data_IF_113492518860
#
_entry.id   IF_113492518860
#
_cell.length_a   1.000
_cell.length_b   1.000
_cell.length_c   1.000
_cell.angle_alpha   90.00
_cell.angle_beta   90.00
_cell.angle_gamma   90.00
#
_symmetry.space_group_name_H-M   'P 1'
#
loop_
_entity.id
_entity.type
_entity.pdbx_description
1 polymer ?
#
# COMPACT_ATOMS: atom_id res chain seq x y z
N UNK A 1 1.88 19.39 -27.71
CA UNK A 1 1.84 18.57 -26.34
C UNK A 1 1.40 17.44 -26.09
N UNK A 2 1.99 16.51 -26.19
CA UNK A 2 1.14 15.22 -25.68
C UNK A 2 1.32 14.96 -24.32
N UNK A 3 0.31 15.13 -23.33
CA UNK A 3 0.34 14.20 -22.11
C UNK A 3 0.47 13.05 -22.25
N UNK A 4 1.64 12.50 -21.86
CA UNK A 4 2.05 11.19 -21.17
C UNK A 4 0.98 10.91 -20.13
N UNK A 5 0.12 10.24 -20.16
CA UNK A 5 -0.12 9.75 -18.98
C UNK A 5 0.15 9.56 -17.54
N UNK A 6 0.13 10.21 -16.53
CA UNK A 6 0.74 9.74 -15.23
C UNK A 6 0.53 8.44 -14.90
N UNK A 7 1.10 7.90 -14.77
CA UNK A 7 1.23 6.52 -14.02
C UNK A 7 0.98 6.50 -13.10
N UNK A 8 -0.07 6.60 -12.30
CA UNK A 8 -0.42 6.11 -10.95
C UNK A 8 0.38 6.04 -9.81
N UNK A 9 0.98 6.46 -9.07
CA UNK A 9 2.33 5.79 -8.24
C UNK A 9 1.70 4.95 -7.24
N UNK A 10 1.85 3.51 -7.29
CA UNK A 10 1.26 2.66 -6.58
C UNK A 10 2.23 2.08 -5.44
N UNK A 11 2.25 2.10 -4.81
CA UNK A 11 2.79 1.85 -3.17
C UNK A 11 2.44 0.54 -2.25
N UNK A 12 3.48 -0.95 -2.38
CA UNK A 12 2.91 -1.93 -1.46
C UNK A 12 3.72 -1.91 -0.35
N UNK A 13 2.91 -1.79 0.52
CA UNK A 13 3.52 -2.21 2.44
C UNK A 13 3.74 -3.57 2.32
N UNK A 14 4.41 -4.48 2.72
CA UNK A 14 4.84 -6.14 2.94
C UNK A 14 5.15 -5.78 4.60
N UNK A 15 3.89 -6.34 5.19
CA UNK A 15 4.09 -6.58 6.24
C UNK A 15 3.55 -5.34 6.72
N UNK A 16 2.43 -5.63 8.01
CA UNK A 16 1.72 -4.47 8.63
C UNK A 16 1.86 -4.56 9.87
N UNK A 17 2.96 -5.07 10.91
CA UNK A 17 3.55 -4.69 12.15
C UNK A 17 3.81 -3.35 12.74
N UNK A 18 4.64 -2.82 12.93
CA UNK A 18 5.17 -1.79 13.91
C UNK A 18 5.69 -0.82 12.85
N UNK A 19 6.44 -1.71 11.77
CA UNK A 19 7.26 -1.04 10.78
C UNK A 19 6.36 -0.59 9.33
N UNK A 20 5.65 -1.32 9.16
CA UNK A 20 4.44 -1.26 8.10
C UNK A 20 3.79 0.00 8.88
N UNK A 21 3.46 0.14 9.86
CA UNK A 21 1.99 1.27 10.17
C UNK A 21 2.91 2.36 9.80
N UNK A 22 4.64 2.48 10.67
CA UNK A 22 5.13 3.85 10.70
C UNK A 22 5.47 3.98 9.21
N UNK A 23 5.69 3.44 8.43
CA UNK A 23 5.68 3.53 6.87
C UNK A 23 4.35 4.57 6.13
N UNK A 24 3.09 3.36 6.58
CA UNK A 24 2.06 4.15 6.16
C UNK A 24 1.89 5.82 6.31
N UNK A 25 1.85 5.87 7.74
CA UNK A 25 2.13 7.81 8.49
C UNK A 25 2.99 7.83 7.82
N UNK A 26 4.08 7.87 7.73
CA UNK A 26 5.34 8.57 6.57
C UNK A 26 4.63 9.02 5.10
N UNK A 27 4.19 7.55 4.74
CA UNK A 27 4.13 7.72 2.85
C UNK A 27 2.78 8.91 2.80
N UNK A 28 1.21 8.59 4.21
CA UNK A 28 0.31 9.24 4.10
C UNK A 28 0.91 11.16 4.50
N UNK A 29 1.81 11.44 4.77
CA UNK A 29 2.00 12.73 5.26
C UNK A 29 3.15 13.37 4.05
N UNK A 30 3.71 12.59 3.33
CA UNK A 30 4.88 12.72 2.02
C UNK A 30 4.24 13.32 1.04
N UNK A 31 4.20 14.81 0.72
CA UNK A 31 4.38 15.23 -0.51
C UNK A 31 4.26 14.32 -1.53
N UNK A 32 5.32 13.92 -1.70
CA UNK A 32 5.66 13.12 -3.11
C UNK A 32 5.10 12.16 -3.63
N UNK A 33 3.84 11.42 -2.15
CA UNK A 33 3.07 10.08 -2.63
C UNK A 33 1.76 10.48 -2.51
N UNK A 34 1.51 11.80 -2.45
CA UNK A 34 -0.13 12.19 -2.18
C UNK A 34 -0.73 11.70 -3.76
N UNK A 35 -1.84 11.12 -3.51
CA UNK A 35 -2.95 10.50 -4.56
C UNK A 35 -1.86 9.11 -4.87
N UNK A 36 -0.83 8.28 -4.28
CA UNK A 36 -0.22 7.01 -4.46
C UNK A 36 -1.43 6.22 -3.93
N UNK A 37 -1.81 5.04 -4.43
CA UNK A 37 -2.32 3.81 -4.41
C UNK A 37 -1.54 2.78 -3.19
N UNK A 38 -1.82 3.50 -2.03
CA UNK A 38 -1.10 2.37 -1.15
C UNK A 38 -1.83 0.56 -0.87
N UNK A 39 -1.56 -0.11 -0.80
CA UNK A 39 -1.76 -1.14 -0.53
C UNK A 39 -1.31 -1.92 0.64
N UNK A 40 -1.94 -2.89 1.66
CA UNK A 40 -1.26 -3.47 2.81
C UNK A 40 -1.49 -5.06 1.92
N UNK A 41 -0.51 -5.76 2.19
CA UNK A 41 -0.20 -6.88 2.54
C UNK A 41 0.47 -7.20 3.64
N UNK A 42 -0.19 -8.56 4.64
CA UNK A 42 0.21 -9.18 5.46
C UNK A 42 -0.14 -10.59 5.67
N UNK A 43 0.74 -11.57 6.01
CA UNK A 43 0.29 -13.02 6.14
C UNK A 43 -0.94 -13.46 7.55
N UNK A 44 -0.45 -12.14 8.23
CA UNK A 44 -1.74 -12.17 9.37
C UNK A 44 -3.18 -11.74 8.62
N UNK A 45 -4.38 -12.53 8.90
CA UNK A 45 -5.71 -12.20 8.31
C UNK A 45 -6.40 -11.29 9.67
N UNK A 46 -5.58 -11.24 10.69
CA UNK A 46 -5.95 -10.55 11.70
C UNK A 46 -5.58 -8.67 12.39
N UNK A 47 -4.85 -8.96 11.43
CA UNK A 47 -4.10 -7.41 11.52
C UNK A 47 -4.87 -6.25 11.40
N UNK A 48 -5.23 -5.23 11.75
CA UNK A 48 -5.74 -4.24 11.77
C UNK A 48 -4.95 -2.94 11.25
N UNK A 49 -5.94 -3.01 10.32
CA UNK A 49 -5.28 -2.07 8.91
C UNK A 49 -6.24 -0.79 9.17
N UNK A 50 -6.17 0.76 9.01
CA UNK A 50 -6.67 1.50 9.03
C UNK A 50 -8.11 1.46 8.08
N UNK A 51 -8.78 1.76 8.68
CA UNK A 51 -10.22 2.10 7.82
C UNK A 51 -10.28 2.73 6.14
N UNK A 52 -10.70 1.98 5.72
CA UNK A 52 -10.85 2.13 4.45
C UNK A 52 -9.63 1.89 3.41
N UNK A 53 -8.42 1.85 3.86
CA UNK A 53 -7.15 1.02 3.07
C UNK A 53 -7.24 -0.17 2.63
N UNK A 54 -7.09 -0.22 1.33
CA UNK A 54 -7.13 -1.69 0.72
C UNK A 54 -5.80 -2.35 1.07
N UNK A 55 -6.22 -3.56 1.37
CA UNK A 55 -5.42 -4.63 2.26
C UNK A 55 -5.73 -5.81 1.63
N UNK A 56 -4.80 -6.97 1.17
CA UNK A 56 -4.76 -8.06 0.77
C UNK A 56 -3.84 -9.34 2.27
N UNK A 57 -5.25 -10.17 2.40
CA UNK A 57 -4.13 -10.17 4.57
C UNK A 57 -4.69 -11.85 3.62
N UNK A 58 -3.97 -12.92 4.70
CA UNK A 58 -3.88 -14.15 4.85
C UNK A 58 -2.91 -14.92 4.13
N UNK A 59 -3.03 -16.05 3.53
CA UNK A 59 -1.94 -16.85 3.14
C UNK A 59 -1.74 -17.06 1.79
N UNK A 60 -2.95 -16.41 1.12
CA UNK A 60 -2.36 -15.95 -0.38
C UNK A 60 -2.09 -14.42 -0.26
N UNK A 61 -1.70 -13.41 0.67
CA UNK A 61 -1.30 -12.11 0.89
C UNK A 61 -0.61 -11.55 -0.76
N UNK A 62 0.91 -12.55 -1.54
CA UNK A 62 1.18 -11.93 -2.21
C UNK A 62 0.75 -12.30 -3.59
N UNK A 63 -0.44 -12.79 -3.35
CA UNK A 63 -1.26 -13.45 -5.12
C UNK A 63 -1.09 -12.78 -6.08
N UNK A 64 -1.08 -10.61 -5.84
CA UNK A 64 -1.66 -9.34 -6.53
C UNK A 64 -0.42 -8.77 -5.90
N UNK A 65 1.35 -9.31 -5.79
CA UNK A 65 2.37 -8.42 -6.17
C UNK A 65 2.52 -7.86 -7.16
N UNK A 66 2.02 -8.72 -8.19
CA UNK A 66 2.90 -8.49 -9.89
C UNK A 66 1.88 -7.31 -10.49
N UNK A 67 1.60 -6.47 -9.95
CA UNK A 67 0.63 -5.48 -10.28
C UNK A 67 1.20 -3.70 -10.06
N UNK A 68 2.71 -4.36 -9.37
CA UNK A 68 3.37 -3.20 -8.76
C UNK A 68 4.45 -3.28 -9.31
#
# INVERSE_FOLDING_TARGET
>A
MKQKGSKHLRVAILGFGREGKAILKFLQTSPDYRGAEIVIFDQNKNVRTPRGSRAILGKDHLSWLHEF
#
